data_IF_987802510619
#
_entry.id   IF_987802510619
#
_cell.length_a   1.000
_cell.length_b   1.000
_cell.length_c   1.000
_cell.angle_alpha   90.00
_cell.angle_beta   90.00
_cell.angle_gamma   90.00
#
_symmetry.space_group_name_H-M   'P 1'
#
loop_
_entity.id
_entity.type
_entity.pdbx_description
1 polymer ?
#
# COMPACT_ATOMS: atom_id res chain seq x y z
N UNK A 1 -0.53 -7.39 12.61
CA UNK A 1 -1.18 -6.37 11.45
C UNK A 1 -0.98 -5.47 12.12
N UNK A 2 -0.23 -4.35 11.30
CA UNK A 2 0.45 -2.70 11.76
C UNK A 2 -0.13 -1.55 10.96
N UNK A 3 -0.57 -0.53 11.38
CA UNK A 3 -0.63 1.02 10.42
C UNK A 3 0.68 0.90 9.81
N UNK A 4 0.78 2.05 8.97
CA UNK A 4 2.02 2.12 8.29
C UNK A 4 2.92 2.82 9.70
N UNK A 5 1.78 3.50 10.47
CA UNK A 5 3.19 4.61 11.13
C UNK A 5 3.40 3.82 12.04
N UNK A 6 2.93 2.39 12.35
CA UNK A 6 3.61 1.63 13.35
C UNK A 6 4.86 0.99 13.01
N UNK A 7 5.16 0.87 11.47
CA UNK A 7 6.34 0.13 11.17
C UNK A 7 7.51 0.68 10.98
N UNK A 8 8.66 -0.02 11.36
CA UNK A 8 10.59 0.56 11.23
C UNK A 8 9.94 1.09 10.21
N UNK A 9 10.82 2.12 9.92
CA UNK A 9 11.69 2.77 8.94
C UNK A 9 11.52 1.87 7.73
N UNK A 10 12.36 0.90 7.91
CA UNK A 10 13.18 0.19 6.78
C UNK A 10 11.29 -0.46 6.29
N UNK A 11 10.78 -0.89 6.91
CA UNK A 11 9.80 -1.52 6.33
C UNK A 11 7.98 -0.47 5.88
N UNK A 12 8.44 0.73 6.61
CA UNK A 12 7.72 1.65 5.81
C UNK A 12 8.06 2.28 4.03
N UNK A 13 9.97 1.97 4.01
CA UNK A 13 10.51 2.32 3.06
C UNK A 13 9.66 1.38 1.77
N UNK A 14 10.50 -0.77 2.55
CA UNK A 14 9.45 -1.26 1.42
C UNK A 14 7.89 -1.33 1.16
N UNK A 15 6.82 -0.81 1.98
CA UNK A 15 5.81 -0.63 1.71
C UNK A 15 5.47 0.05 0.99
N UNK A 16 6.13 1.45 0.57
CA UNK A 16 6.46 2.39 -0.44
C UNK A 16 6.69 1.61 -1.44
N UNK A 17 7.63 0.93 -1.22
CA UNK A 17 8.28 0.64 -2.93
C UNK A 17 7.33 -0.55 -3.38
N UNK A 18 6.80 -1.61 -2.61
CA UNK A 18 5.72 -2.39 -2.77
C UNK A 18 4.41 -1.38 -3.73
N UNK A 19 4.12 -1.03 -3.26
CA UNK A 19 2.93 0.23 -3.14
C UNK A 19 3.15 0.60 -5.04
N UNK A 20 4.57 1.15 -4.68
CA UNK A 20 4.52 1.61 -6.43
C UNK A 20 4.77 0.56 -7.19
N UNK A 21 5.72 -0.51 -7.20
CA UNK A 21 5.81 -1.59 -8.06
C UNK A 21 4.19 -1.97 -8.49
N UNK A 22 3.02 -2.10 -7.24
CA UNK A 22 2.07 -2.79 -8.17
C UNK A 22 1.73 -1.44 -8.55
N UNK A 23 1.22 -0.55 -8.44
CA UNK A 23 0.83 0.75 -8.50
C UNK A 23 1.39 1.02 -10.29
N UNK A 24 2.29 1.11 -10.55
CA UNK A 24 3.62 1.04 -12.03
C UNK A 24 2.51 0.83 -13.56
N UNK A 25 2.36 -0.56 -13.33
CA UNK A 25 1.58 -1.52 -14.34
C UNK A 25 -0.12 -1.09 -14.60
N UNK A 26 -0.59 0.29 -13.18
CA UNK A 26 -1.93 0.69 -13.33
C UNK A 26 -2.25 2.35 -13.30
N UNK A 27 -0.70 2.56 -13.25
CA UNK A 27 -0.78 4.34 -13.33
C UNK A 27 0.44 4.76 -13.96
N UNK A 28 1.37 3.65 -14.35
CA UNK A 28 2.05 4.56 -14.68
C UNK A 28 3.43 4.92 -14.25
N UNK A 29 4.60 5.56 -14.66
CA UNK A 29 5.94 5.61 -13.87
C UNK A 29 5.46 7.27 -13.55
N UNK A 30 4.12 7.72 -13.17
CA UNK A 30 3.87 8.83 -12.48
C UNK A 30 3.83 8.63 -10.87
N UNK A 31 3.52 7.74 -10.30
CA UNK A 31 3.25 7.58 -8.92
C UNK A 31 4.71 7.97 -8.32
N UNK A 32 4.57 9.50 -7.30
CA UNK A 32 5.21 10.01 -6.28
C UNK A 32 5.54 9.07 -5.26
N UNK A 33 6.77 8.87 -4.73
CA UNK A 33 7.15 8.35 -3.24
C UNK A 33 6.07 9.34 -2.13
N UNK A 34 6.71 10.72 -2.38
CA UNK A 34 5.55 11.35 -1.17
C UNK A 34 4.42 11.21 -1.67
N UNK A 35 3.39 10.90 -2.26
CA UNK A 35 2.28 10.61 -2.44
C UNK A 35 1.76 9.36 -1.90
N UNK A 36 2.40 8.24 -2.01
CA UNK A 36 2.11 6.75 -1.75
C UNK A 36 2.48 7.37 -0.19
N UNK A 37 3.15 7.53 0.56
CA UNK A 37 4.02 7.80 1.99
C UNK A 37 2.66 8.44 2.71
N UNK A 38 1.97 9.75 1.74
CA UNK A 38 0.97 10.65 2.55
C UNK A 38 -0.51 9.31 2.44
N UNK A 39 -0.21 8.91 1.13
CA UNK A 39 -1.83 7.65 1.00
C UNK A 39 -1.79 6.40 1.98
N UNK A 40 -0.33 6.16 2.23
CA UNK A 40 -0.39 4.83 3.35
C UNK A 40 -0.54 5.41 4.65
N UNK A 41 0.38 6.19 5.00
CA UNK A 41 0.11 7.16 6.63
C UNK A 41 -1.06 7.66 6.94
N UNK A 42 -2.30 7.95 6.18
CA UNK A 42 -3.17 8.37 6.11
C UNK A 42 -4.77 7.45 6.15
N UNK A 43 -4.01 6.27 5.40
CA UNK A 43 -4.85 4.98 5.00
C UNK A 43 -4.91 3.96 6.51
N UNK A 44 -6.41 4.28 7.11
CA UNK A 44 -6.48 3.03 8.33
C UNK A 44 -6.75 1.82 8.14
N UNK A 45 -7.12 1.51 6.33
CA UNK A 45 -7.97 0.70 6.12
C UNK A 45 -6.66 -0.37 5.46
N UNK A 46 -5.53 -0.02 5.05
CA UNK A 46 -4.30 -0.70 4.75
C UNK A 46 -3.38 -1.14 6.18
N UNK A 47 -3.39 -2.86 6.48
CA UNK A 47 -2.82 -2.99 6.81
C UNK A 47 -1.25 -4.06 6.53
N UNK A 48 -0.27 -3.81 7.14
CA UNK A 48 0.84 -4.01 7.01
C UNK A 48 1.64 -5.38 7.94
N UNK A 49 2.64 -6.10 7.41
CA UNK A 49 2.70 -7.26 8.39
C UNK A 49 4.41 -6.11 8.46
N UNK A 50 4.91 -7.13 9.57
CA UNK A 50 6.22 -6.23 10.33
C UNK A 50 7.70 -5.88 9.57
N UNK A 51 7.46 -6.50 8.06
CA UNK A 51 8.53 -6.83 6.98
C UNK A 51 7.95 -5.74 6.24
N UNK A 52 6.91 -4.71 6.36
CA UNK A 52 6.31 -3.91 5.51
C UNK A 52 5.39 -4.29 4.14
N UNK A 53 4.78 -5.44 4.05
CA UNK A 53 4.17 -5.71 3.14
C UNK A 53 2.94 -5.17 3.44
N UNK A 54 2.10 -4.72 2.21
CA UNK A 54 0.42 -5.02 2.34
C UNK A 54 -0.03 -6.02 2.49
N UNK A 55 -0.81 -5.98 3.41
CA UNK A 55 -1.82 -6.86 3.37
C UNK A 55 -3.29 -6.70 3.08
N UNK A 56 -3.39 -6.96 1.46
CA UNK A 56 -4.18 -6.68 0.85
C UNK A 56 -3.94 -6.56 -0.68
N UNK A 57 -5.33 -7.00 -1.47
CA UNK A 57 -4.97 -6.72 -3.23
C UNK A 57 -5.57 -5.56 -3.89
N UNK A 58 -4.92 -4.93 -4.73
CA UNK A 58 -5.90 -4.05 -5.29
C UNK A 58 -6.72 -4.70 -6.42
N UNK A 59 -7.48 -4.64 -6.21
CA UNK A 59 -8.79 -5.19 -7.08
C UNK A 59 -9.21 -4.15 -8.00
N UNK A 60 -9.71 -4.80 -8.98
CA UNK A 60 -10.14 -3.70 -10.05
C UNK A 60 -11.48 -4.19 -10.29
N UNK A 61 -12.51 -3.56 -9.70
CA UNK A 61 -14.00 -3.87 -9.02
C UNK A 61 -14.35 -2.80 -10.63
N UNK A 62 -14.87 -3.48 -11.85
CA UNK A 62 -15.62 -2.94 -12.56
C UNK A 62 -15.10 -1.44 -13.24
N UNK A 63 -13.74 -1.12 -13.13
CA UNK A 63 -13.62 -0.14 -13.84
C UNK A 63 -13.03 0.99 -12.85
N UNK A 64 -13.46 0.70 -11.63
CA UNK A 64 -13.25 1.45 -10.20
C UNK A 64 -11.80 0.99 -9.24
N UNK A 65 -10.56 1.50 -9.28
CA UNK A 65 -9.53 0.81 -8.93
C UNK A 65 -9.90 1.05 -7.47
N UNK A 66 -9.78 -0.40 -6.84
CA UNK A 66 -10.20 -0.15 -5.25
C UNK A 66 -9.31 -0.92 -4.66
N UNK A 67 -8.55 -0.36 -3.46
CA UNK A 67 -7.10 -1.53 -2.49
C UNK A 67 -8.50 -2.47 -1.56
N UNK A 68 -8.39 -3.10 -1.81
CA UNK A 68 -9.34 -4.33 -0.96
C UNK A 68 -8.22 -4.98 0.16
N UNK A 69 -8.60 -4.11 1.64
CA UNK A 69 -7.69 -5.00 2.41
C UNK A 69 -7.91 -6.78 2.26
N UNK A 70 -7.09 -7.58 2.56
CA UNK A 70 -7.34 -8.88 2.65
C UNK A 70 -7.46 -8.79 4.29
N UNK A 71 -8.46 -8.75 4.66
CA UNK A 71 -9.17 -9.00 6.08
C UNK A 71 -9.76 -10.07 6.03
N UNK A 72 -8.92 -11.77 5.83
CA UNK A 72 -9.71 -12.38 6.02
C UNK A 72 -9.27 -13.79 7.13
N UNK A 73 -9.40 -13.14 8.55
CA UNK A 73 -9.14 -14.05 9.80
C UNK A 73 -8.13 -14.13 10.00
#
# INVERSE_FOLDING_TARGET
MFTFNELSKEAQNLSIQGFIESARPILGDTVEESLVKGFLSESKVHRFDQKGSILGKMVNLKGDKTFEPHGRY
#
